data_IF_721332650346
#
_entry.id   IF_721332650346
#
_cell.length_a   1.000
_cell.length_b   1.000
_cell.length_c   1.000
_cell.angle_alpha   90.00
_cell.angle_beta   90.00
_cell.angle_gamma   90.00
#
_symmetry.space_group_name_H-M   'P 1'
#
loop_
_entity.id
_entity.type
_entity.pdbx_description
1 polymer ?
#
# COMPACT_ATOMS: atom_id res chain seq x y z
N UNK A 1 36.78 -60.64 -16.97
CA UNK A 1 35.98 -60.03 -16.11
C UNK A 1 36.40 -58.77 -15.72
N UNK A 2 35.80 -57.63 -16.03
CA UNK A 2 36.67 -56.49 -15.97
C UNK A 2 35.42 -55.64 -14.82
N UNK A 3 36.09 -55.35 -13.43
CA UNK A 3 35.81 -54.68 -12.35
C UNK A 3 35.30 -53.61 -12.45
N UNK A 4 34.17 -52.57 -12.94
CA UNK A 4 33.83 -51.65 -12.64
C UNK A 4 33.65 -50.80 -11.28
N UNK A 5 34.91 -50.07 -10.79
CA UNK A 5 34.70 -48.89 -9.68
C UNK A 5 34.35 -47.88 -10.09
N UNK A 6 32.86 -47.78 -9.20
CA UNK A 6 31.93 -46.95 -8.85
C UNK A 6 32.53 -45.52 -8.36
N UNK A 7 33.04 -44.72 -8.54
CA UNK A 7 33.36 -43.32 -7.65
C UNK A 7 32.11 -42.30 -7.54
N UNK A 8 31.20 -43.10 -6.63
CA UNK A 8 29.98 -42.23 -5.87
C UNK A 8 30.63 -40.85 -5.32
N UNK A 9 30.78 -39.65 -6.22
CA UNK A 9 30.89 -38.43 -5.61
C UNK A 9 29.73 -37.70 -4.72
N UNK A 10 30.74 -37.45 -3.48
CA UNK A 10 29.09 -37.04 -2.41
C UNK A 10 28.97 -35.85 -2.67
N UNK A 11 27.73 -35.21 -2.79
CA UNK A 11 27.60 -34.00 -2.90
C UNK A 11 27.35 -32.76 -1.02
N UNK A 12 28.62 -32.15 -1.17
CA UNK A 12 28.66 -31.36 0.06
C UNK A 12 27.26 -30.42 -0.26
N UNK A 13 26.61 -29.84 0.57
CA UNK A 13 25.87 -28.61 0.61
C UNK A 13 26.62 -27.32 0.98
N UNK A 14 27.25 -26.26 0.11
CA UNK A 14 28.04 -25.14 0.22
C UNK A 14 26.75 -24.31 1.09
N UNK A 15 27.08 -24.10 2.29
CA UNK A 15 26.12 -23.30 3.12
C UNK A 15 26.75 -21.76 2.89
N UNK A 16 26.40 -20.73 2.31
CA UNK A 16 27.12 -19.44 1.82
C UNK A 16 26.09 -18.51 2.83
N UNK A 17 27.36 -18.10 3.53
CA UNK A 17 27.15 -16.98 4.23
C UNK A 17 27.27 -15.72 4.19
N UNK A 18 26.21 -15.59 4.01
CA UNK A 18 26.28 -13.21 3.50
C UNK A 18 26.76 -12.86 4.28
N UNK A 19 27.66 -11.72 4.54
CA UNK A 19 27.87 -11.11 5.22
C UNK A 19 28.71 -9.65 4.85
N UNK A 20 27.38 -8.23 4.92
CA UNK A 20 27.59 -7.09 4.54
C UNK A 20 29.19 -6.43 4.53
N UNK A 21 29.59 -5.98 3.70
CA UNK A 21 31.02 -4.97 3.94
C UNK A 21 30.34 -3.79 3.52
N UNK A 22 30.90 -2.98 4.18
CA UNK A 22 30.93 -1.16 3.92
C UNK A 22 32.54 -1.22 3.46
N UNK A 23 32.31 -0.23 2.48
CA UNK A 23 33.65 -0.11 2.42
C UNK A 23 33.52 1.51 1.49
N UNK A 24 34.98 2.56 1.87
CA UNK A 24 34.70 3.71 0.85
C UNK A 24 35.90 3.64 -0.29
N UNK A 25 35.09 3.84 -1.35
CA UNK A 25 36.06 3.92 -2.72
C UNK A 25 36.12 4.62 -3.79
N UNK A 26 37.45 5.71 -3.63
CA UNK A 26 36.62 7.11 -4.10
C UNK A 26 36.19 8.14 -3.27
N UNK A 27 36.12 8.22 -1.95
CA UNK A 27 35.14 9.16 -1.36
C UNK A 27 33.72 8.84 -1.47
N UNK A 28 33.34 7.48 -2.14
CA UNK A 28 31.80 7.26 -2.23
C UNK A 28 31.96 5.96 -1.29
N UNK A 29 30.56 5.96 -0.64
CA UNK A 29 30.58 4.16 0.25
C UNK A 29 29.55 3.63 -0.47
N UNK A 30 30.31 2.42 -0.32
CA UNK A 30 29.44 1.15 -1.52
C UNK A 30 29.15 -0.24 -0.19
N UNK A 31 28.56 -0.67 -0.36
CA UNK A 31 28.13 -2.22 0.23
C UNK A 31 28.30 -2.91 -0.96
N UNK A 32 28.74 -4.44 -0.23
CA UNK A 32 29.32 -5.44 -0.97
C UNK A 32 29.23 -6.56 -0.11
N UNK A 33 28.73 -7.87 -0.92
CA UNK A 33 29.13 -9.28 -0.51
C UNK A 33 29.90 -9.86 -0.60
N UNK A 34 31.39 -9.36 -0.26
CA UNK A 34 32.52 -9.70 -0.42
C UNK A 34 33.70 -8.61 0.16
N UNK A 35 34.50 -8.66 0.26
CA UNK A 35 36.00 -7.69 0.86
C UNK A 35 35.71 -6.46 -0.19
N UNK A 36 35.32 -5.38 -0.41
CA UNK A 36 35.51 -4.28 -1.51
C UNK A 36 37.02 -3.71 -1.07
N UNK A 37 37.60 -3.67 -0.43
CA UNK A 37 38.86 -2.96 -0.31
C UNK A 37 39.72 -3.43 1.35
N UNK A 38 41.35 -3.34 1.42
CA UNK A 38 42.20 -3.84 2.12
C UNK A 38 41.25 -3.27 3.72
N UNK A 39 40.73 -2.42 3.95
CA UNK A 39 39.68 -1.54 5.49
C UNK A 39 38.56 -2.09 4.84
N UNK A 40 38.35 -2.75 4.31
CA UNK A 40 36.11 -3.73 4.87
C UNK A 40 36.32 -3.83 6.03
N UNK A 41 35.25 -2.65 6.67
CA UNK A 41 34.66 -3.37 7.51
C UNK A 41 33.05 -4.25 7.66
N UNK A 42 33.27 -4.87 8.87
CA UNK A 42 31.71 -5.75 8.78
C UNK A 42 30.60 -4.91 9.17
N UNK A 43 29.66 -4.50 8.11
CA UNK A 43 28.33 -4.22 8.60
C UNK A 43 27.64 -5.09 9.70
N UNK A 44 27.66 -4.85 11.31
CA UNK A 44 27.13 -5.32 11.97
C UNK A 44 25.66 -4.44 11.63
N UNK A 45 24.86 -5.00 11.56
CA UNK A 45 23.25 -4.32 11.35
C UNK A 45 22.57 -5.80 12.49
N UNK A 46 22.41 -5.38 14.11
CA UNK A 46 21.18 -5.74 15.23
C UNK A 46 20.03 -5.75 14.50
N UNK A 47 19.41 -6.26 13.91
CA UNK A 47 18.02 -6.91 14.01
C UNK A 47 17.75 -7.39 15.44
N UNK A 48 17.29 -6.78 16.33
CA UNK A 48 16.51 -6.97 17.28
C UNK A 48 16.52 -6.29 19.25
N UNK A 49 16.40 -5.82 19.57
CA UNK A 49 16.51 -4.98 21.32
C UNK A 49 17.42 -5.64 21.56
N UNK A 50 18.66 -5.39 21.59
CA UNK A 50 19.39 -5.68 23.02
C UNK A 50 19.77 -4.11 23.43
N UNK A 51 19.00 -3.50 24.42
CA UNK A 51 19.67 -2.45 25.80
C UNK A 51 19.98 -3.71 26.38
N UNK A 52 21.37 -3.66 26.31
CA UNK A 52 22.37 -4.45 27.23
C UNK A 52 23.50 -3.61 27.55
N UNK A 53 23.45 -2.32 28.71
CA UNK A 53 24.56 -1.87 29.33
C UNK A 53 25.38 -3.12 29.76
N UNK A 54 26.77 -2.80 29.48
CA UNK A 54 28.03 -2.79 30.59
C UNK A 54 28.84 -3.04 29.85
N UNK A 55 30.21 -2.11 30.54
CA UNK A 55 31.30 -1.18 29.74
C UNK A 55 32.43 -1.75 29.23
N UNK A 56 33.39 -1.33 28.54
CA UNK A 56 34.84 -1.27 27.98
C UNK A 56 34.83 -0.20 28.08
N UNK A 57 36.13 0.00 29.96
CA UNK A 57 37.14 0.79 29.88
C UNK A 57 38.00 0.86 28.50
N UNK A 58 38.35 2.41 28.08
CA UNK A 58 39.52 2.46 27.13
C UNK A 58 39.62 4.03 26.92
N UNK A 59 40.28 4.41 27.63
CA UNK A 59 40.70 6.11 27.58
C UNK A 59 41.35 6.22 26.22
N UNK A 60 41.24 7.14 25.17
CA UNK A 60 41.33 8.10 24.59
C UNK A 60 41.14 9.36 24.79
N UNK A 61 41.48 10.35 25.22
CA UNK A 61 41.07 11.73 25.25
C UNK A 61 41.31 12.08 23.73
N UNK A 62 40.10 12.60 23.21
CA UNK A 62 40.47 13.53 21.76
C UNK A 62 38.98 14.43 21.87
N UNK A 63 39.19 15.78 22.31
CA UNK A 63 38.46 16.99 22.11
C UNK A 63 37.10 16.35 21.56
N UNK A 64 36.08 16.41 22.64
CA UNK A 64 34.47 16.83 22.50
C UNK A 64 34.29 18.34 21.43
N UNK A 65 34.70 18.66 20.38
CA UNK A 65 33.67 19.53 19.54
C UNK A 65 32.47 19.07 19.76
N UNK A 66 31.48 19.87 20.85
CA UNK A 66 30.25 19.26 21.20
C UNK A 66 29.87 19.82 19.79
N UNK A 67 29.23 18.39 19.27
CA UNK A 67 27.67 17.91 18.51
C UNK A 67 26.72 18.75 19.37
N UNK A 68 25.92 19.73 18.78
CA UNK A 68 25.01 20.03 19.75
C UNK A 68 23.76 19.06 19.61
N UNK A 69 23.78 18.71 20.83
CA UNK A 69 22.86 17.76 21.00
C UNK A 69 21.33 18.23 21.07
N UNK A 70 20.61 18.08 19.75
CA UNK A 70 19.07 18.19 19.51
C UNK A 70 18.88 17.27 18.41
N UNK A 71 18.53 16.09 19.27
CA UNK A 71 18.15 14.76 18.38
C UNK A 71 16.44 14.58 18.75
N UNK A 72 16.15 14.91 19.59
CA UNK A 72 14.18 14.80 19.66
C UNK A 72 13.50 15.38 19.21
N UNK A 73 13.87 16.90 19.41
CA UNK A 73 12.34 17.57 18.38
C UNK A 73 12.13 17.57 17.15
N UNK A 74 13.66 17.16 16.16
CA UNK A 74 13.63 17.06 15.02
C UNK A 74 13.34 15.57 14.39
N UNK A 75 13.31 14.80 15.47
CA UNK A 75 12.45 13.31 15.46
C UNK A 75 11.05 13.22 15.07
N UNK A 76 10.21 13.47 16.35
CA UNK A 76 8.69 13.93 16.01
C UNK A 76 8.00 14.56 15.36
N UNK A 77 8.83 15.56 14.54
CA UNK A 77 8.23 16.78 13.89
C UNK A 77 8.61 15.82 12.70
N UNK A 78 9.54 15.18 12.28
CA UNK A 78 9.65 14.38 11.38
C UNK A 78 8.76 12.63 11.28
N UNK A 79 8.51 12.07 12.38
CA UNK A 79 6.87 11.40 12.29
C UNK A 79 6.23 11.89 12.12
N UNK A 80 5.88 13.15 12.40
CA UNK A 80 4.08 14.12 12.24
C UNK A 80 4.23 13.81 10.71
N UNK A 81 5.35 14.67 10.31
CA UNK A 81 5.12 14.74 8.82
C UNK A 81 4.97 13.74 7.81
N UNK A 82 5.23 12.36 8.20
CA UNK A 82 5.42 10.98 7.57
C UNK A 82 3.83 10.42 7.84
N UNK A 83 3.17 10.48 9.35
CA UNK A 83 2.12 10.09 9.68
C UNK A 83 1.16 11.13 8.45
N UNK A 84 1.37 12.41 8.61
CA UNK A 84 -0.23 13.15 8.06
C UNK A 84 0.18 12.53 6.58
N UNK A 85 1.14 12.25 5.84
CA UNK A 85 1.21 11.67 4.60
C UNK A 85 1.07 10.53 4.05
N UNK A 86 0.78 9.36 5.16
CA UNK A 86 0.10 8.43 4.86
C UNK A 86 -1.03 8.46 5.39
N UNK A 87 -1.80 9.74 5.99
CA UNK A 87 -3.24 10.05 5.97
C UNK A 87 -3.69 10.29 4.93
N UNK A 88 -2.88 11.21 4.14
CA UNK A 88 -3.69 11.95 3.10
C UNK A 88 -3.69 10.86 2.03
N UNK A 89 -2.80 9.84 1.82
CA UNK A 89 -2.60 8.57 0.87
C UNK A 89 -3.66 7.90 1.16
N UNK A 90 -3.67 7.26 2.39
CA UNK A 90 -5.45 6.72 2.89
C UNK A 90 -6.20 7.24 2.15
N UNK A 91 -6.84 8.93 2.28
CA UNK A 91 -7.94 9.34 2.09
C UNK A 91 -8.04 9.72 0.94
N UNK A 92 -6.82 9.67 0.11
CA UNK A 92 -7.29 9.57 -1.32
C UNK A 92 -7.25 8.39 -1.92
N UNK A 93 -7.10 7.46 -1.72
CA UNK A 93 -7.60 5.76 -1.68
C UNK A 93 -8.75 5.88 -1.85
N UNK A 94 -9.36 5.72 -0.74
CA UNK A 94 -10.55 5.83 -0.12
C UNK A 94 -11.76 6.81 -1.29
N UNK A 95 -11.39 8.08 -1.44
CA UNK A 95 -12.07 8.84 -2.09
C UNK A 95 -12.08 7.75 -3.54
N UNK A 96 -10.97 7.48 -4.23
CA UNK A 96 -10.98 6.91 -4.68
C UNK A 96 -11.81 5.57 -5.26
N UNK A 97 -11.53 4.92 -4.59
CA UNK A 97 -12.47 3.56 -4.14
C UNK A 97 -13.85 3.93 -4.34
N UNK A 98 -13.97 4.86 -3.47
CA UNK A 98 -15.86 5.13 -3.63
C UNK A 98 -16.15 5.98 -5.17
N UNK A 99 -15.65 6.75 -5.53
CA UNK A 99 -15.45 7.24 -6.88
C UNK A 99 -15.96 6.14 -7.69
N UNK A 100 -14.84 5.12 -8.11
CA UNK A 100 -15.25 4.05 -8.76
C UNK A 100 -16.51 3.28 -8.24
N UNK A 101 -17.01 2.76 -7.22
CA UNK A 101 -17.82 2.63 -6.95
C UNK A 101 -19.65 3.60 -6.98
N UNK A 102 -19.65 4.41 -7.10
CA UNK A 102 -20.47 5.47 -7.62
C UNK A 102 -20.42 5.25 -9.04
N UNK A 103 -19.64 5.23 -9.79
CA UNK A 103 -19.43 5.12 -11.57
C UNK A 103 -19.96 3.87 -11.78
N UNK A 104 -19.69 3.02 -11.26
CA UNK A 104 -20.79 1.37 -11.16
C UNK A 104 -21.84 1.26 -10.79
N UNK A 105 -21.94 2.12 -9.74
CA UNK A 105 -23.79 2.25 -9.26
C UNK A 105 -24.70 2.94 -10.45
N UNK A 106 -24.12 4.16 -10.93
CA UNK A 106 -24.46 5.14 -12.03
C UNK A 106 -24.55 3.78 -13.39
N UNK A 107 -23.40 3.39 -13.53
CA UNK A 107 -23.63 2.52 -14.85
C UNK A 107 -25.10 1.18 -15.14
N UNK A 108 -25.06 0.48 -13.44
CA UNK A 108 -25.78 -0.43 -13.04
C UNK A 108 -27.33 0.09 -13.33
N UNK A 109 -27.62 0.89 -12.33
CA UNK A 109 -28.55 2.12 -12.85
C UNK A 109 -28.98 1.68 -14.39
N UNK A 110 -27.97 2.72 -15.15
CA UNK A 110 -28.41 3.05 -16.79
C UNK A 110 -28.67 1.84 -17.36
N UNK A 111 -27.85 0.57 -17.21
CA UNK A 111 -28.70 -0.86 -17.68
C UNK A 111 -29.72 -1.26 -17.19
N UNK A 112 -30.26 -1.39 -15.88
CA UNK A 112 -31.09 -1.63 -15.64
C UNK A 112 -32.85 -0.69 -15.86
N UNK A 113 -32.45 0.56 -15.98
CA UNK A 113 -33.50 1.77 -16.83
C UNK A 113 -33.74 1.50 -18.16
N UNK A 114 -32.44 1.16 -19.30
CA UNK A 114 -32.66 0.41 -20.41
C UNK A 114 -33.27 -0.84 -20.62
N UNK A 115 -32.89 -1.64 -19.77
CA UNK A 115 -33.67 -3.17 -20.24
C UNK A 115 -35.26 -2.84 -19.65
N UNK A 116 -35.61 -2.13 -18.43
CA UNK A 116 -36.98 -1.50 -18.43
C UNK A 116 -37.60 -1.31 -19.08
N UNK A 117 -36.92 -0.17 -20.25
CA UNK A 117 -37.24 0.40 -21.04
C UNK A 117 -37.78 -0.02 -22.67
N UNK A 118 -37.25 -1.31 -22.72
CA UNK A 118 -37.27 -2.12 -23.59
C UNK A 118 -37.88 -3.20 -23.85
N UNK A 119 -38.47 -3.54 -21.73
CA UNK A 119 -39.64 -4.80 -21.43
C UNK A 119 -40.67 -4.04 -21.91
N UNK A 120 -40.97 -2.23 -21.58
CA UNK A 120 -42.20 -1.69 -21.45
C UNK A 120 -42.71 -1.61 -22.87
N UNK A 121 -41.76 -1.37 -23.76
CA UNK A 121 -41.63 -0.93 -25.76
C UNK A 121 -42.13 -2.46 -25.72
N UNK A 122 -41.98 -3.49 -25.73
CA UNK A 122 -42.43 -4.79 -26.04
C UNK A 122 -43.96 -5.20 -25.92
N UNK A 123 -44.53 -4.69 -24.75
CA UNK A 123 -45.31 -4.75 -23.77
C UNK A 123 -46.61 -4.08 -24.57
N UNK A 124 -46.16 -2.63 -25.44
CA UNK A 124 -47.26 -2.19 -25.90
C UNK A 124 -48.81 -2.37 -26.61
N UNK A 125 -48.53 -3.85 -26.95
CA UNK A 125 -49.14 -3.92 -27.67
C UNK A 125 -50.52 -5.10 -27.93
N UNK A 126 -50.96 -4.39 -26.36
CA UNK A 126 -52.36 -5.20 -26.20
C UNK A 126 -52.70 -4.99 -24.77
N UNK A 127 -54.01 -5.14 -24.24
CA UNK A 127 -54.94 -4.53 -23.46
C UNK A 127 -54.58 -4.98 -21.87
N UNK A 128 -54.02 -6.38 -22.07
CA UNK A 128 -53.02 -6.44 -20.95
C UNK A 128 -51.65 -5.75 -20.89
N UNK A 129 -51.30 -5.29 -21.94
CA UNK A 129 -50.23 -4.40 -21.73
C UNK A 129 -50.08 -3.27 -20.89
N UNK A 130 -51.31 -2.52 -21.02
CA UNK A 130 -51.48 -1.34 -19.89
C UNK A 130 -51.26 -1.57 -18.62
N UNK A 131 -51.87 -2.31 -18.08
CA UNK A 131 -51.67 -2.95 -16.50
C UNK A 131 -50.13 -3.06 -16.51
N UNK A 132 -49.08 -4.22 -17.41
CA UNK A 132 -48.32 -4.47 -17.21
C UNK A 132 -47.08 -2.84 -17.29
N UNK A 133 -47.59 -2.30 -18.32
CA UNK A 133 -46.94 -0.66 -18.75
C UNK A 133 -46.57 -0.25 -17.28
N UNK A 134 -48.05 -0.45 -16.48
CA UNK A 134 -47.86 0.76 -15.41
C UNK A 134 -47.11 0.46 -14.36
N UNK A 135 -46.85 -1.43 -13.93
CA UNK A 135 -45.88 -2.47 -13.20
C UNK A 135 -44.40 -1.90 -13.64
N UNK A 136 -44.37 -1.36 -15.08
CA UNK A 136 -42.96 -1.78 -15.14
C UNK A 136 -42.56 -0.03 -14.67
N UNK A 137 -43.63 0.55 -15.02
CA UNK A 137 -42.85 2.23 -14.84
C UNK A 137 -43.06 2.42 -13.18
N UNK A 138 -43.89 1.65 -12.15
CA UNK A 138 -43.91 1.70 -10.86
C UNK A 138 -42.36 0.97 -10.43
N UNK A 139 -41.52 0.08 -11.55
CA UNK A 139 -40.43 -0.77 -10.94
C UNK A 139 -39.54 0.62 -11.50
N UNK A 140 -39.40 1.18 -12.55
CA UNK A 140 -38.35 1.74 -13.19
C UNK A 140 -38.28 3.03 -11.85
N UNK A 141 -39.34 3.65 -11.08
CA UNK A 141 -39.36 4.55 -10.30
C UNK A 141 -38.64 4.31 -9.22
N UNK A 142 -38.88 3.03 -8.86
CA UNK A 142 -38.12 2.59 -7.48
C UNK A 142 -36.71 2.30 -8.02
N UNK A 143 -36.43 1.66 -8.87
CA UNK A 143 -34.88 1.15 -9.40
C UNK A 143 -33.91 2.72 -9.24
N UNK A 144 -35.27 3.71 -9.83
CA UNK A 144 -34.35 5.23 -9.93
C UNK A 144 -34.52 5.82 -8.58
N UNK A 145 -35.04 5.72 -7.61
CA UNK A 145 -35.16 6.10 -5.74
C UNK A 145 -33.56 5.42 -5.17
N UNK A 146 -33.89 4.14 -5.65
CA UNK A 146 -32.91 2.90 -4.88
C UNK A 146 -31.48 3.89 -5.44
N UNK A 147 -30.92 3.20 -6.46
CA UNK A 147 -29.58 4.25 -6.92
C UNK A 147 -29.40 5.34 -6.42
N UNK A 148 -30.18 5.99 -6.54
CA UNK A 148 -30.61 7.85 -6.44
C UNK A 148 -29.79 8.08 -5.01
N UNK A 149 -30.68 7.12 -3.92
CA UNK A 149 -30.52 6.81 -2.64
C UNK A 149 -28.69 6.43 -2.08
N UNK A 150 -28.52 5.20 -3.19
CA UNK A 150 -27.34 4.92 -2.96
C UNK A 150 -26.38 5.77 -3.18
N UNK A 151 -26.11 6.40 -4.33
CA UNK A 151 -25.41 7.30 -5.17
C UNK A 151 -25.11 8.83 -3.69
N UNK A 152 -25.98 9.38 -3.71
CA UNK A 152 -26.23 10.11 -2.88
C UNK A 152 -25.39 9.78 -1.20
N UNK A 153 -25.48 8.67 -0.75
CA UNK A 153 -24.59 8.36 0.24
C UNK A 153 -23.47 7.75 -0.10
N UNK A 154 -22.58 7.68 -1.36
CA UNK A 154 -21.44 7.56 -1.64
C UNK A 154 -20.97 9.15 -1.92
N UNK A 155 -21.27 10.05 -2.03
CA UNK A 155 -21.21 11.26 -2.75
C UNK A 155 -21.03 11.72 -1.68
N UNK A 156 -22.01 12.19 -0.43
CA UNK A 156 -21.91 12.61 0.93
C UNK A 156 -20.51 11.99 1.39
N UNK A 157 -20.17 10.79 1.60
CA UNK A 157 -18.94 10.49 1.87
C UNK A 157 -17.40 10.73 1.22
N UNK A 158 -17.66 10.44 -0.22
CA UNK A 158 -16.75 11.41 -0.66
C UNK A 158 -16.46 13.05 -0.40
N UNK A 159 -17.84 13.53 -0.43
CA UNK A 159 -17.56 14.87 -0.17
C UNK A 159 -16.99 15.27 1.63
N UNK A 160 -17.37 14.56 2.73
CA UNK A 160 -16.30 14.24 4.01
C UNK A 160 -15.38 13.85 3.73
N UNK A 161 -14.58 13.24 3.02
CA UNK A 161 -13.52 13.15 2.72
C UNK A 161 -12.52 14.04 2.11
N UNK A 162 -12.94 14.53 1.03
CA UNK A 162 -12.49 15.59 0.58
C UNK A 162 -12.42 17.02 1.45
N UNK A 163 -13.28 16.96 2.33
CA UNK A 163 -13.49 18.17 3.16
C UNK A 163 -12.26 18.30 4.24
N UNK A 164 -12.30 16.73 4.78
CA UNK A 164 -11.13 16.08 5.81
C UNK A 164 -9.81 16.69 5.21
N UNK A 165 -9.68 16.65 4.03
CA UNK A 165 -8.11 16.42 3.07
C UNK A 165 -8.00 18.28 2.79
N UNK A 166 -9.09 19.22 2.66
CA UNK A 166 -8.61 20.52 3.00
C UNK A 166 -8.65 21.18 4.12
N UNK A 167 -8.81 20.24 5.35
CA UNK A 167 -8.40 21.02 6.72
C UNK A 167 -7.30 20.93 6.90
N UNK A 168 -6.11 20.70 6.49
CA UNK A 168 -4.55 20.09 6.78
C UNK A 168 -3.85 20.98 5.45
#
# INVERSE_FOLDING_TARGET
MRKLLIATTLLFPVCSYAQVYKCEVNGVVKYSQQPCADNAELTQYSTENSVQSDPPQVNDSVTQTARPTQPAANHEAELARINESIRKRNINTEITRLTAERNRKMRERDQKMAQLRRTKQSAANNLAGATWEESLSKEMSAVAMQYDTDIRSLDNRIDRLREDLKRD
#
